data_IF_454640665794
#
_entry.id   IF_454640665794
#
_cell.length_a   1.000
_cell.length_b   1.000
_cell.length_c   1.000
_cell.angle_alpha   90.00
_cell.angle_beta   90.00
_cell.angle_gamma   90.00
#
_symmetry.space_group_name_H-M   'P 1'
#
loop_
_entity.id
_entity.type
_entity.pdbx_description
1 polymer ?
#
# COMPACT_ATOMS: atom_id res chain seq x y z
N UNK A 1 17.26 2.05 -16.34
CA UNK A 1 16.26 1.24 -17.37
C UNK A 1 14.95 0.65 -16.72
N UNK A 2 15.34 -0.15 -15.47
CA UNK A 2 14.15 -0.50 -15.13
C UNK A 2 12.90 0.20 -14.61
N UNK A 3 13.46 1.31 -14.28
CA UNK A 3 12.58 2.16 -13.50
C UNK A 3 11.55 2.75 -14.52
N UNK A 4 11.93 2.74 -15.83
CA UNK A 4 10.80 3.39 -17.05
C UNK A 4 10.24 2.50 -17.27
N UNK A 5 10.35 0.97 -17.29
CA UNK A 5 9.56 -0.04 -17.28
C UNK A 5 9.05 -0.61 -16.63
N UNK A 6 9.04 -0.13 -15.26
CA UNK A 6 8.14 -0.63 -14.19
C UNK A 6 7.02 0.29 -14.04
N UNK A 7 7.29 2.02 -14.71
CA UNK A 7 6.34 3.07 -14.62
C UNK A 7 5.27 2.77 -15.73
N UNK A 8 5.60 2.33 -17.18
CA UNK A 8 5.45 1.92 -18.18
C UNK A 8 4.50 0.45 -18.15
N UNK A 9 4.83 -0.34 -17.35
CA UNK A 9 4.21 -1.53 -16.86
C UNK A 9 2.79 -1.09 -16.33
N UNK A 10 3.01 -0.15 -15.15
CA UNK A 10 2.40 -0.09 -13.97
C UNK A 10 0.97 1.07 -15.11
N UNK A 11 1.36 1.53 -15.50
CA UNK A 11 0.62 2.42 -16.14
C UNK A 11 -0.07 1.93 -17.47
N UNK A 12 0.44 0.81 -18.12
CA UNK A 12 -0.38 0.03 -18.74
C UNK A 12 -1.75 -0.94 -18.14
N UNK A 13 -0.82 -1.73 -16.78
CA UNK A 13 -1.77 -2.11 -15.84
C UNK A 13 -3.50 -1.39 -15.48
N UNK A 14 -2.89 -0.50 -15.20
CA UNK A 14 -3.90 0.79 -14.56
C UNK A 14 -5.22 0.97 -15.81
N UNK A 15 -4.42 1.23 -17.22
CA UNK A 15 -5.60 1.89 -18.42
C UNK A 15 -6.22 -0.02 -18.42
N UNK A 16 -5.98 -0.89 -18.73
CA UNK A 16 -6.68 -1.83 -19.49
C UNK A 16 -7.46 -2.29 -17.71
N UNK A 17 -7.16 -1.93 -16.67
CA UNK A 17 -8.13 -2.24 -15.45
C UNK A 17 -9.12 -1.38 -15.98
N UNK A 18 -8.54 0.12 -15.68
CA UNK A 18 -9.94 0.86 -16.29
C UNK A 18 -11.12 0.72 -17.52
N UNK A 19 -10.51 0.10 -18.62
CA UNK A 19 -11.09 -0.44 -19.28
C UNK A 19 -12.52 -1.97 -19.40
N UNK A 20 -11.73 -2.66 -18.41
CA UNK A 20 -12.15 -3.68 -18.14
C UNK A 20 -12.89 -3.74 -17.22
N UNK A 21 -12.91 -2.40 -16.23
CA UNK A 21 -13.73 -2.49 -14.83
C UNK A 21 -14.76 -1.22 -15.92
N UNK A 22 -14.31 0.13 -16.84
CA UNK A 22 -15.86 0.09 -17.71
C UNK A 22 -16.60 -0.71 -18.30
N UNK A 23 -15.68 -2.01 -19.16
CA UNK A 23 -16.47 -2.67 -20.05
C UNK A 23 -17.58 -3.55 -18.94
N UNK A 24 -17.09 -4.13 -17.84
CA UNK A 24 -17.75 -4.98 -16.83
C UNK A 24 -18.96 -4.26 -16.32
N UNK A 25 -18.93 -2.76 -15.84
CA UNK A 25 -20.29 -1.84 -15.39
C UNK A 25 -21.02 -1.60 -16.69
N UNK A 26 -20.38 -1.28 -18.20
CA UNK A 26 -21.27 -1.11 -19.05
C UNK A 26 -22.44 -2.58 -19.37
N UNK A 27 -21.32 -4.17 -18.99
CA UNK A 27 -22.48 -5.22 -19.49
C UNK A 27 -23.26 -5.35 -18.38
N UNK A 28 -22.98 -5.27 -17.32
CA UNK A 28 -23.73 -5.06 -15.68
C UNK A 28 -25.02 -4.28 -16.09
N UNK A 29 -24.60 -3.51 -16.21
CA UNK A 29 -26.08 -2.47 -16.64
C UNK A 29 -26.63 -2.94 -17.55
N UNK A 30 -26.42 -3.62 -19.00
CA UNK A 30 -27.03 -3.93 -19.84
C UNK A 30 -27.76 -5.20 -19.51
N UNK A 31 -27.44 -6.31 -18.67
CA UNK A 31 -28.27 -6.88 -17.49
C UNK A 31 -29.25 -6.45 -16.78
N UNK A 32 -29.14 -5.64 -16.33
CA UNK A 32 -29.59 -4.98 -14.95
C UNK A 32 -30.86 -4.30 -15.79
N UNK A 33 -30.53 -3.49 -16.77
CA UNK A 33 -31.93 -2.75 -17.69
C UNK A 33 -32.98 -3.96 -18.48
N UNK A 34 -32.44 -5.32 -18.57
CA UNK A 34 -33.41 -6.16 -19.05
C UNK A 34 -34.28 -6.73 -17.92
N UNK A 35 -34.12 -6.51 -16.49
CA UNK A 35 -34.41 -7.01 -15.22
C UNK A 35 -34.77 -5.97 -14.44
N UNK A 36 -36.06 -5.41 -14.32
CA UNK A 36 -36.55 -4.05 -14.27
C UNK A 36 -36.82 -3.61 -13.22
N UNK A 37 -35.95 -3.27 -12.19
CA UNK A 37 -35.15 -3.10 -10.95
C UNK A 37 -34.10 -2.33 -11.21
N UNK A 38 -34.46 -0.72 -10.59
CA UNK A 38 -33.62 0.34 -10.46
C UNK A 38 -32.99 0.76 -11.55
N UNK A 39 -32.74 2.31 -11.59
CA UNK A 39 -32.14 3.27 -12.67
C UNK A 39 -30.25 3.24 -12.40
N UNK A 40 -30.29 2.89 -14.21
CA UNK A 40 -28.98 2.95 -14.64
C UNK A 40 -27.70 2.81 -13.92
N UNK A 41 -27.16 2.94 -14.15
CA UNK A 41 -25.82 2.87 -13.28
C UNK A 41 -24.89 3.53 -14.08
N UNK A 42 -24.95 4.45 -15.12
CA UNK A 42 -24.10 5.11 -15.82
C UNK A 42 -23.04 6.05 -15.49
N UNK A 43 -21.74 5.41 -15.67
CA UNK A 43 -20.36 6.13 -15.01
C UNK A 43 -20.39 7.48 -15.78
N UNK A 44 -20.83 8.39 -14.77
CA UNK A 44 -20.81 10.05 -14.77
C UNK A 44 -19.83 10.60 -14.54
N UNK A 45 -19.04 11.77 -15.43
CA UNK A 45 -18.61 12.26 -15.46
C UNK A 45 -18.58 13.03 -13.65
N UNK A 46 -19.44 13.00 -13.33
CA UNK A 46 -20.10 13.96 -12.09
C UNK A 46 -19.47 12.88 -11.21
N UNK A 47 -19.77 11.76 -11.28
CA UNK A 47 -19.13 10.51 -10.13
C UNK A 47 -17.88 10.29 -10.29
N UNK A 48 -17.24 10.97 -10.99
CA UNK A 48 -15.18 10.61 -11.55
C UNK A 48 -14.96 12.05 -10.59
N UNK A 49 -15.58 13.20 -11.13
CA UNK A 49 -15.46 14.34 -10.29
C UNK A 49 -15.63 14.28 -8.73
N UNK A 50 -16.67 13.51 -7.99
CA UNK A 50 -16.54 12.96 -6.86
C UNK A 50 -15.59 11.82 -6.34
N UNK A 51 -14.87 11.36 -7.40
CA UNK A 51 -14.10 10.34 -6.58
C UNK A 51 -12.78 11.09 -6.82
N UNK A 52 -12.80 11.95 -7.98
CA UNK A 52 -11.59 12.43 -7.95
C UNK A 52 -10.74 13.66 -6.51
N UNK A 53 -11.92 14.04 -5.90
CA UNK A 53 -11.62 14.82 -4.36
C UNK A 53 -10.53 13.70 -3.41
N UNK A 54 -11.24 12.30 -3.24
CA UNK A 54 -10.21 11.56 -2.55
C UNK A 54 -9.23 11.11 -2.93
N UNK A 55 -9.29 11.32 -4.69
CA UNK A 55 -8.38 10.50 -5.10
C UNK A 55 -6.98 11.91 -5.54
N UNK A 56 -7.47 12.84 -5.38
CA UNK A 56 -6.31 14.17 -5.30
C UNK A 56 -5.56 13.79 -4.17
N UNK A 57 -5.93 14.20 -3.46
CA UNK A 57 -5.12 13.84 -1.65
C UNK A 57 -4.33 12.36 -1.52
N UNK A 58 -4.87 11.39 -2.27
CA UNK A 58 -3.83 10.40 -2.16
C UNK A 58 -2.75 10.39 -3.09
N UNK A 59 -3.34 10.59 -4.39
CA UNK A 59 -1.63 11.00 -5.56
C UNK A 59 -1.49 11.87 -5.34
N UNK A 60 -1.81 13.10 -4.13
CA UNK A 60 -0.18 13.89 -3.74
C UNK A 60 0.43 13.53 -2.62
N UNK A 61 -0.44 12.73 -1.82
CA UNK A 61 0.66 12.31 -0.83
C UNK A 61 1.55 11.26 -1.09
N UNK A 62 1.08 10.34 -2.38
CA UNK A 62 1.68 9.29 -2.86
C UNK A 62 2.86 10.05 -4.12
N UNK A 63 2.60 11.33 -4.90
CA UNK A 63 3.67 12.18 -5.26
C UNK A 63 4.99 12.93 -4.55
N UNK A 64 4.42 13.30 -3.07
CA UNK A 64 5.33 13.64 -1.91
C UNK A 64 5.95 12.88 -1.30
N UNK A 65 5.72 11.44 -1.06
CA UNK A 65 6.54 10.48 -0.91
C UNK A 65 7.24 9.99 -1.96
N UNK A 66 6.96 9.52 -3.19
CA UNK A 66 7.93 9.75 -3.78
C UNK A 66 9.50 10.82 -4.54
N UNK A 67 8.63 11.63 -4.53
CA UNK A 67 9.59 12.70 -4.49
C UNK A 67 11.07 13.06 -3.71
N UNK A 68 10.28 12.76 -2.39
CA UNK A 68 11.39 12.86 -1.17
C UNK A 68 12.18 11.68 -0.89
N UNK A 69 11.58 10.28 -1.67
CA UNK A 69 12.41 8.95 -1.27
C UNK A 69 13.56 8.63 -2.94
N UNK A 70 13.30 9.74 -4.14
CA UNK A 70 14.01 10.14 -5.03
C UNK A 70 15.16 11.19 -4.41
N UNK A 71 14.68 12.16 -3.76
CA UNK A 71 15.61 12.99 -3.10
C UNK A 71 16.62 12.90 -2.17
N UNK A 72 16.47 11.23 -1.31
CA UNK A 72 17.15 10.95 -0.27
C UNK A 72 17.93 10.11 -0.98
N UNK A 73 17.37 9.13 -2.32
CA UNK A 73 18.61 8.29 -2.90
C UNK A 73 19.39 9.33 -3.79
N UNK A 74 19.03 10.42 -4.36
CA UNK A 74 20.32 11.33 -4.71
C UNK A 74 21.54 11.81 -3.92
N UNK A 75 20.63 11.74 -2.57
CA UNK A 75 21.96 12.16 -1.31
C UNK A 75 22.47 11.49 -1.21
N UNK A 76 22.05 9.63 -1.03
CA UNK A 76 22.73 8.62 -0.52
C UNK A 76 23.82 8.38 -1.90
N UNK A 77 23.61 8.03 -3.33
CA UNK A 77 24.05 7.99 -4.68
C UNK A 77 25.63 9.03 -4.62
N UNK A 78 25.39 10.14 -4.07
CA UNK A 78 26.38 11.46 -4.22
C UNK A 78 27.76 11.02 -2.90
N UNK A 79 27.45 9.74 -1.94
CA UNK A 79 28.07 9.63 -1.38
C UNK A 79 29.15 8.66 -1.44
N UNK A 80 28.89 7.69 -2.46
CA UNK A 80 29.85 6.87 -3.37
C UNK A 80 28.88 5.76 -3.75
N UNK A 81 29.81 4.95 -4.37
CA UNK A 81 29.20 3.78 -5.22
C UNK A 81 29.21 2.33 -4.03
N UNK A 82 29.70 2.25 -2.58
CA UNK A 82 29.26 1.36 -1.59
C UNK A 82 28.65 1.58 -1.09
N UNK A 83 27.70 2.81 -0.77
CA UNK A 83 26.34 3.16 -0.12
C UNK A 83 25.45 3.18 -0.99
N UNK A 84 25.49 3.82 -2.39
CA UNK A 84 24.64 3.53 -3.28
C UNK A 84 24.18 2.00 -3.16
N UNK A 85 25.09 1.11 -3.28
CA UNK A 85 24.71 0.02 -3.52
C UNK A 85 24.57 -1.30 -2.02
N UNK A 86 24.73 -0.54 -1.01
CA UNK A 86 24.40 -0.73 0.15
C UNK A 86 22.74 -0.20 0.68
N UNK A 87 22.37 1.02 0.32
CA UNK A 87 21.09 0.97 0.22
C UNK A 87 20.33 0.35 -0.95
N UNK A 88 20.79 0.06 -2.06
CA UNK A 88 19.94 -1.17 -2.80
C UNK A 88 19.33 -2.15 -2.37
N UNK A 89 20.53 -2.60 -2.00
CA UNK A 89 20.65 -3.94 -0.86
C UNK A 89 19.65 -3.54 0.23
N UNK A 90 19.76 -2.91 1.09
CA UNK A 90 18.65 -2.26 2.14
C UNK A 90 17.31 -2.30 1.86
N UNK A 91 17.05 -1.22 0.64
CA UNK A 91 15.74 -0.89 0.20
C UNK A 91 15.12 -2.58 -0.64
N UNK A 92 16.09 -3.17 -0.76
CA UNK A 92 15.47 -4.56 -1.91
C UNK A 92 15.15 -5.65 -0.33
N UNK A 93 15.63 -6.10 0.72
CA UNK A 93 15.66 -6.41 1.75
C UNK A 93 14.41 -5.49 2.46
N UNK A 94 14.03 -4.52 2.70
CA UNK A 94 12.89 -3.96 3.48
C UNK A 94 11.57 -3.85 2.55
N UNK A 95 11.69 -3.53 1.11
CA UNK A 95 10.34 -4.01 0.41
C UNK A 95 10.12 -5.13 0.14
N UNK A 96 10.83 -6.11 -0.46
CA UNK A 96 10.45 -7.05 0.13
C UNK A 96 10.07 -7.94 0.82
N UNK A 97 10.53 -8.07 1.81
CA UNK A 97 10.31 -8.81 3.59
C UNK A 97 8.91 -8.46 3.90
N UNK A 98 9.16 -6.94 4.32
CA UNK A 98 8.26 -6.68 5.69
C UNK A 98 7.35 -5.63 4.47
N UNK A 99 7.25 -5.00 3.57
CA UNK A 99 6.38 -3.60 2.91
C UNK A 99 5.30 -4.61 2.08
N UNK A 100 5.67 -5.85 1.46
CA UNK A 100 5.03 -6.46 0.49
C UNK A 100 3.64 -6.90 1.32
N UNK A 101 4.14 -8.11 2.39
CA UNK A 101 3.50 -8.67 2.75
C UNK A 101 2.16 -7.89 3.32
N UNK A 102 2.97 -6.76 3.98
CA UNK A 102 1.88 -6.14 4.92
C UNK A 102 1.07 -4.78 3.81
N UNK A 103 1.79 -4.57 3.17
CA UNK A 103 0.28 -3.81 1.84
C UNK A 103 -0.52 -4.96 1.41
N UNK A 104 0.01 -6.61 1.44
CA UNK A 104 -1.34 -7.03 0.96
C UNK A 104 -2.19 -7.49 2.23
N UNK A 105 -1.87 -7.48 2.93
CA UNK A 105 -2.45 -7.29 4.15
C UNK A 105 -3.44 -6.28 4.48
N UNK A 106 -2.76 -5.08 4.43
CA UNK A 106 -3.77 -3.68 4.78
C UNK A 106 -4.64 -3.75 2.98
N UNK A 107 -4.49 -3.84 2.11
CA UNK A 107 -5.18 -3.76 1.12
C UNK A 107 -6.31 -4.73 1.16
N UNK A 108 -6.40 -5.78 1.75
CA UNK A 108 -7.10 -7.17 1.71
C UNK A 108 -8.10 -6.58 3.44
N UNK A 109 -7.64 -5.94 4.33
CA UNK A 109 -8.21 -5.34 5.77
C UNK A 109 -9.03 -4.34 4.73
N UNK A 110 -8.39 -3.26 4.10
CA UNK A 110 -9.50 -2.24 3.32
C UNK A 110 -10.34 -2.88 2.74
N UNK A 111 -10.52 -3.55 1.60
CA UNK A 111 -11.58 -4.48 1.27
C UNK A 111 -12.45 -5.23 2.15
N UNK A 112 -12.41 -5.68 2.79
CA UNK A 112 -13.10 -5.59 4.71
C UNK A 112 -14.09 -5.10 5.01
N UNK A 113 -13.32 -3.78 5.07
CA UNK A 113 -13.59 -2.41 6.06
C UNK A 113 -14.68 -1.99 5.15
N UNK A 114 -14.70 -1.97 3.49
CA UNK A 114 -15.16 -1.42 2.38
C UNK A 114 -16.41 -2.15 2.48
N UNK A 115 -16.45 -3.36 2.19
CA UNK A 115 -17.87 -4.28 2.49
C UNK A 115 -18.83 -3.95 3.47
N UNK A 116 -18.12 -4.13 4.54
CA UNK A 116 -18.80 -3.96 5.82
C UNK A 116 -19.34 -2.48 6.17
N UNK A 117 -19.02 -1.69 5.83
CA UNK A 117 -19.09 -0.26 5.42
C UNK A 117 -20.48 -0.17 4.72
N UNK A 118 -19.88 -0.74 3.21
CA UNK A 118 -20.99 -0.93 2.13
C UNK A 118 -22.65 -1.36 2.66
N UNK A 119 -22.46 -2.16 3.65
CA UNK A 119 -23.82 -3.30 4.42
C UNK A 119 -24.26 -2.04 5.13
N UNK A 120 -23.78 -1.44 6.17
CA UNK A 120 -23.55 -0.81 6.65
C UNK A 120 -24.68 0.42 6.30
N UNK A 121 -24.12 0.99 5.08
CA UNK A 121 -24.20 2.10 4.52
C UNK A 121 -26.04 2.16 3.87
N UNK A 122 -26.29 0.79 2.99
CA UNK A 122 -27.16 0.31 2.60
C UNK A 122 -28.48 -0.07 3.43
N UNK A 123 -28.28 -0.25 4.91
CA UNK A 123 -29.09 -0.36 5.97
C UNK A 123 -29.42 1.04 6.23
N UNK A 124 -28.85 2.07 6.46
CA UNK A 124 -28.98 3.42 6.93
C UNK A 124 -28.97 4.10 5.72
N UNK A 125 -29.60 3.59 4.63
CA UNK A 125 -29.50 4.70 3.06
C UNK A 125 -30.82 5.87 3.41
N UNK A 126 -31.41 6.04 4.68
CA UNK A 126 -32.58 6.50 4.41
C UNK A 126 -32.38 8.13 4.89
N UNK A 127 -31.04 8.25 6.08
CA UNK A 127 -30.57 9.29 6.47
C UNK A 127 -29.43 9.60 6.02
N UNK A 128 -29.62 11.21 5.69
CA UNK A 128 -28.73 12.42 5.20
C UNK A 128 -27.19 12.47 5.85
N UNK A 129 -27.31 11.86 7.87
CA UNK A 129 -26.51 11.83 8.22
C UNK A 129 -26.29 10.71 9.35
N UNK A 130 -26.12 9.38 9.19
CA UNK A 130 -26.16 8.43 9.89
C UNK A 130 -25.16 8.70 11.04
N UNK A 131 -25.52 8.90 12.11
CA UNK A 131 -24.91 8.76 13.58
C UNK A 131 -24.63 7.15 13.73
N UNK A 132 -23.19 6.68 13.50
CA UNK A 132 -23.12 5.46 13.62
C UNK A 132 -22.57 5.22 15.46
N UNK A 133 -23.17 4.34 15.75
CA UNK A 133 -23.16 3.60 17.30
C UNK A 133 -21.56 3.36 17.15
N UNK A 134 -21.14 3.89 18.42
CA UNK A 134 -19.83 3.05 18.79
C UNK A 134 -19.43 1.68 18.79
N UNK A 135 -20.44 1.18 18.77
CA UNK A 135 -20.85 -0.57 18.73
C UNK A 135 -20.29 -1.06 17.59
N UNK A 136 -21.17 -0.85 16.49
CA UNK A 136 -21.14 -0.84 14.99
C UNK A 136 -19.95 -0.16 14.25
N UNK A 137 -19.43 1.03 15.07
CA UNK A 137 -17.87 1.13 14.62
C UNK A 137 -16.78 0.27 14.97
N UNK A 138 -17.02 -0.07 15.77
CA UNK A 138 -16.25 -1.45 16.59
C UNK A 138 -16.50 -2.64 15.47
N UNK A 139 -17.67 -3.11 15.06
CA UNK A 139 -17.79 -3.92 14.53
C UNK A 139 -16.98 -4.18 13.01
N UNK A 140 -16.92 -2.99 12.57
CA UNK A 140 -16.35 -2.38 11.13
C UNK A 140 -14.73 -2.30 11.26
N UNK A 141 -14.19 -1.70 12.38
CA UNK A 141 -13.11 -1.69 12.31
C UNK A 141 -12.03 -3.09 13.42
N UNK A 142 -12.37 -4.06 13.32
CA UNK A 142 -12.40 -5.22 14.15
C UNK A 142 -11.01 -6.02 13.46
N UNK A 143 -11.62 -6.17 11.87
CA UNK A 143 -10.79 -6.91 11.02
C UNK A 143 -9.66 -5.83 10.85
N UNK A 144 -9.31 -4.58 10.81
CA UNK A 144 -8.42 -3.70 10.82
C UNK A 144 -7.66 -4.25 12.07
N UNK A 145 -8.14 -3.93 13.47
CA UNK A 145 -7.36 -4.48 14.72
C UNK A 145 -6.83 -5.91 14.08
N UNK A 146 -7.27 -6.83 13.88
CA UNK A 146 -6.86 -8.24 13.91
C UNK A 146 -5.39 -8.23 12.68
N UNK A 147 -5.96 -7.71 11.82
CA UNK A 147 -4.60 -7.32 10.71
C UNK A 147 -3.88 -6.89 11.40
N UNK A 148 -3.72 -5.53 11.54
CA UNK A 148 -2.56 -4.89 12.69
C UNK A 148 -1.52 -5.40 13.70
N UNK A 149 -2.42 -6.07 14.82
CA UNK A 149 -1.57 -7.36 15.56
C UNK A 149 -1.10 -8.58 14.87
N UNK A 150 -1.16 -9.12 13.88
CA UNK A 150 -0.88 -10.17 12.94
C UNK A 150 0.44 -9.72 12.40
N UNK A 151 0.01 -8.48 11.76
CA UNK A 151 1.05 -7.89 11.22
C UNK A 151 2.46 -7.06 11.89
N UNK A 152 2.46 -6.72 13.17
CA UNK A 152 3.14 -6.78 14.61
C UNK A 152 3.55 -7.95 15.01
N UNK A 153 3.28 -8.69 15.19
CA UNK A 153 3.22 -9.93 15.73
C UNK A 153 4.27 -11.08 14.29
N UNK A 154 4.09 -10.90 13.23
CA UNK A 154 4.79 -11.14 12.04
C UNK A 154 6.64 -10.15 12.08
N UNK A 155 6.00 -8.80 11.94
CA UNK A 155 7.13 -7.37 11.86
C UNK A 155 8.17 -7.58 12.59
N UNK A 156 7.63 -7.96 14.04
CA UNK A 156 8.45 -7.68 15.21
C UNK A 156 9.68 -8.97 15.31
N UNK A 157 9.02 -10.13 15.35
CA UNK A 157 10.07 -11.21 15.61
C UNK A 157 11.14 -11.36 13.55
N UNK A 158 10.41 -10.86 12.78
CA UNK A 158 11.19 -10.38 11.86
C UNK A 158 12.37 -9.47 11.40
N UNK A 159 11.95 -8.43 12.32
CA UNK A 159 13.18 -7.46 12.43
C UNK A 159 14.31 -7.39 12.89
N UNK A 160 13.85 -8.27 14.41
CA UNK A 160 14.33 -8.75 15.21
C UNK A 160 15.96 -9.68 14.92
N UNK A 161 14.99 -10.61 14.44
CA UNK A 161 16.54 -12.06 13.81
C UNK A 161 16.67 -11.35 12.60
N UNK A 162 16.66 -10.58 11.82
CA UNK A 162 17.27 -9.85 10.74
C UNK A 162 18.48 -8.52 11.51
N UNK A 163 17.96 -7.73 12.90
CA UNK A 163 18.41 -7.40 13.39
C UNK A 163 20.27 -7.49 14.03
N UNK A 164 19.56 -9.42 14.60
CA UNK A 164 20.67 -9.73 15.29
C UNK A 164 21.92 -10.76 14.68
N UNK A 165 20.77 -11.67 13.55
CA UNK A 165 21.57 -12.61 12.96
C UNK A 165 21.78 -12.24 10.85
N UNK A 166 20.62 -11.91 10.72
CA UNK A 166 20.51 -11.52 9.44
C UNK A 166 20.92 -11.09 8.47
N UNK A 167 20.92 -9.74 8.76
CA UNK A 167 21.49 -8.26 7.86
C UNK A 167 22.73 -8.67 6.83
N UNK A 168 23.74 -8.62 7.97
CA UNK A 168 24.85 -8.85 7.30
C UNK A 168 25.66 -10.08 6.53
N UNK A 169 24.64 -11.26 6.96
CA UNK A 169 24.73 -12.49 6.02
C UNK A 169 24.38 -12.32 4.58
N UNK A 170 22.82 -12.04 4.53
CA UNK A 170 22.12 -11.41 3.70
C UNK A 170 22.38 -10.57 2.69
N UNK A 171 23.11 -9.43 3.29
CA UNK A 171 23.77 -8.34 2.63
C UNK A 171 24.66 -9.57 1.43
N UNK A 172 25.96 -9.52 2.65
CA UNK A 172 26.94 -10.63 2.15
C UNK A 172 26.46 -11.59 0.47
N UNK A 173 25.33 -11.87 0.99
CA UNK A 173 25.10 -12.78 -0.38
C UNK A 173 24.47 -11.90 -1.50
N UNK A 174 23.78 -10.54 -1.38
CA UNK A 174 23.72 -10.12 -2.44
C UNK A 174 24.55 -9.21 -3.08
N UNK A 175 25.48 -8.82 -2.47
CA UNK A 175 26.60 -7.88 -2.51
C UNK A 175 28.14 -8.66 -2.95
N UNK A 176 28.25 -9.66 -2.58
CA UNK A 176 29.61 -10.10 -2.53
C UNK A 176 30.83 -9.85 -1.94
N UNK A 177 30.25 -8.37 -1.58
CA UNK A 177 31.07 -7.21 -0.47
C UNK A 177 31.51 -7.58 0.99
N UNK A 178 32.01 -7.42 1.54
CA UNK A 178 32.61 -7.31 2.67
C UNK A 178 32.33 -5.99 3.36
N UNK A 179 32.47 -5.04 2.69
CA UNK A 179 32.32 -3.19 2.83
C UNK A 179 30.97 -3.28 2.62
N UNK A 180 29.82 -3.35 1.97
CA UNK A 180 28.65 -3.54 1.29
C UNK A 180 27.72 -3.60 2.56
N UNK A 181 28.05 -5.05 3.18
CA UNK A 181 27.70 -5.56 3.90
C UNK A 181 27.50 -5.38 5.73
N UNK A 182 29.05 -4.62 5.81
CA UNK A 182 28.85 -4.30 7.03
C UNK A 182 28.33 -2.50 7.03
N UNK A 183 28.29 -1.84 5.91
CA UNK A 183 27.71 -0.45 5.85
C UNK A 183 25.72 -1.02 6.16
N UNK A 184 25.34 -2.12 5.25
CA UNK A 184 24.01 -2.05 5.39
C UNK A 184 23.82 -2.63 6.65
N UNK A 185 24.56 -3.49 7.04
CA UNK A 185 23.96 -4.00 8.76
C UNK A 185 24.16 -3.04 9.50
N UNK A 186 25.16 -2.09 9.46
CA UNK A 186 24.82 -0.40 10.19
C UNK A 186 23.82 0.23 10.17
N UNK A 187 23.36 0.23 8.24
CA UNK A 187 22.16 0.89 8.22
C UNK A 187 20.68 0.37 9.29
N UNK A 188 20.75 -1.22 8.83
CA UNK A 188 19.88 -2.22 9.41
C UNK A 188 19.34 -1.32 11.32
N UNK A 189 20.41 -1.53 11.68
CA UNK A 189 20.73 -1.23 13.60
C UNK A 189 20.44 -0.16 13.90
N UNK A 190 20.37 0.62 12.89
CA UNK A 190 20.65 2.85 12.96
C UNK A 190 18.95 2.73 12.36
N UNK A 191 17.94 1.91 12.08
CA UNK A 191 16.71 2.15 11.39
C UNK A 191 16.29 2.53 12.56
N UNK A 192 15.11 3.34 12.90
CA UNK A 192 14.50 4.06 13.57
C UNK A 192 13.55 3.08 14.03
N UNK A 193 12.91 2.36 15.23
CA UNK A 193 11.63 1.81 15.34
C UNK A 193 10.74 2.25 15.17
N UNK A 194 10.72 3.35 14.80
CA UNK A 194 9.80 5.03 14.05
C UNK A 194 9.20 4.08 12.79
N UNK A 195 9.86 3.38 12.23
CA UNK A 195 9.12 2.69 11.15
C UNK A 195 8.02 1.85 11.31
N UNK A 196 8.32 0.66 11.94
CA UNK A 196 7.35 -0.37 12.89
C UNK A 196 6.18 0.74 12.72
N UNK A 197 5.69 1.37 13.23
CA UNK A 197 4.97 1.92 13.86
C UNK A 197 4.23 2.78 12.32
N UNK A 198 5.00 2.59 11.03
CA UNK A 198 4.22 2.78 10.23
C UNK A 198 3.41 2.16 9.60
N UNK A 199 3.32 0.70 9.48
CA UNK A 199 2.14 -0.12 9.43
C UNK A 199 1.14 0.11 10.47
N UNK A 200 1.84 0.61 11.34
CA UNK A 200 0.45 1.51 12.46
C UNK A 200 0.19 2.46 12.15
N UNK A 201 0.23 3.52 11.29
CA UNK A 201 -0.09 4.72 11.06
C UNK A 201 -1.14 4.81 9.69
N UNK A 202 -1.54 3.98 9.04
CA UNK A 202 -2.33 3.98 8.30
C UNK A 202 -3.53 3.07 8.63
#
# INVERSE_FOLDING_TARGET
MQAATQLACNMAAALFGLAYFCFVTFRTDRQRVMTHQYDPVRPSLACLKTLARPGALTFAESAIRNALNLWLVNGIVAMGSDYATAWGVFSSIRWGLIMVPVQALKATTLAFIGHSWGEWRKETGTERRPRASRHKLYEIIRPALWSCLIALAVELPLCILMSEYGARRFAFYLSESQTVSQITAKMWRTIDWCYIFYALST
#
